data_IF_470588681582
#
_entry.id   IF_470588681582
#
_cell.length_a   1.000
_cell.length_b   1.000
_cell.length_c   1.000
_cell.angle_alpha   90.00
_cell.angle_beta   90.00
_cell.angle_gamma   90.00
#
_symmetry.space_group_name_H-M   'P 1'
#
loop_
_entity.id
_entity.type
_entity.pdbx_description
1 polymer ?
#
# COMPACT_ATOMS: atom_id res chain seq x y z
N UNK A 1 10.16 9.56 14.75
CA UNK A 1 8.49 9.60 15.12
C UNK A 1 7.96 9.82 13.55
N UNK A 2 6.86 9.30 13.08
CA UNK A 2 5.60 9.80 11.88
C UNK A 2 6.20 11.08 12.55
N UNK A 3 5.83 12.22 11.62
CA UNK A 3 5.11 13.92 11.89
C UNK A 3 3.89 13.83 12.20
N UNK A 4 3.32 14.28 12.62
CA UNK A 4 1.81 14.17 12.87
C UNK A 4 1.22 14.67 11.57
N UNK A 5 -0.06 14.56 11.29
CA UNK A 5 -0.87 14.11 9.98
C UNK A 5 -0.36 13.13 8.46
N UNK A 6 0.56 13.05 8.98
CA UNK A 6 1.61 11.87 8.41
C UNK A 6 1.47 9.87 7.97
N UNK A 7 0.87 10.00 8.80
CA UNK A 7 -0.11 8.49 8.81
C UNK A 7 -0.98 8.66 7.65
N UNK A 8 -2.13 9.04 7.73
CA UNK A 8 -2.76 9.01 6.45
C UNK A 8 -2.51 9.18 4.58
N UNK A 9 -1.55 10.13 5.05
CA UNK A 9 -0.81 10.23 3.64
C UNK A 9 0.01 9.16 3.54
N UNK A 10 0.92 8.81 4.32
CA UNK A 10 1.35 7.07 4.08
C UNK A 10 0.97 6.25 3.99
N UNK A 11 -0.43 6.44 4.51
CA UNK A 11 -1.33 5.00 4.98
C UNK A 11 -1.83 4.66 2.73
N UNK A 12 -2.25 6.04 2.15
CA UNK A 12 -2.57 6.37 1.15
C UNK A 12 -1.90 5.96 0.04
N UNK A 13 -0.62 6.71 0.05
CA UNK A 13 1.05 6.46 -0.68
C UNK A 13 1.16 5.10 -1.15
N UNK A 14 0.87 4.16 -0.36
CA UNK A 14 0.89 3.13 0.02
C UNK A 14 -0.25 2.19 -0.96
N UNK A 15 -1.46 2.65 -0.85
CA UNK A 15 -2.29 1.79 -1.44
C UNK A 15 -2.59 2.17 -2.99
N UNK A 16 -1.91 3.25 -2.81
CA UNK A 16 -1.77 4.05 -4.86
C UNK A 16 -1.07 3.12 -5.21
N UNK A 17 0.48 3.01 -4.57
CA UNK A 17 1.43 2.32 -5.25
C UNK A 17 1.17 0.88 -5.49
N UNK A 18 -0.02 0.28 -4.59
CA UNK A 18 -0.11 -1.03 -4.67
C UNK A 18 -1.08 -1.92 -5.54
N UNK A 19 -1.84 -0.47 -5.74
CA UNK A 19 -3.46 -0.68 -7.07
C UNK A 19 -1.98 -0.23 -8.13
N UNK A 20 -1.01 0.26 -8.60
CA UNK A 20 -0.14 0.61 -9.68
C UNK A 20 0.77 -0.72 -9.40
N UNK A 21 0.82 -1.26 -8.88
CA UNK A 21 1.76 -2.42 -8.94
C UNK A 21 0.47 -3.48 -9.00
N UNK A 22 -0.08 -4.31 -8.92
CA UNK A 22 -1.12 -4.52 -9.48
C UNK A 22 -1.40 -4.91 -10.66
N UNK A 23 -1.88 -3.23 -11.41
CA UNK A 23 -2.07 -3.10 -12.66
C UNK A 23 -0.77 -3.43 -13.48
N UNK A 24 0.15 -3.25 -13.24
CA UNK A 24 1.31 -3.45 -13.87
C UNK A 24 1.92 -5.23 -13.97
N UNK A 25 1.61 -5.70 -12.68
CA UNK A 25 2.28 -7.50 -13.05
C UNK A 25 1.05 -7.92 -12.23
N UNK A 26 -0.28 -7.82 -12.01
CA UNK A 26 -1.26 -8.68 -11.14
C UNK A 26 -1.00 -8.89 -9.84
N UNK A 27 -2.10 -9.05 -9.42
CA UNK A 27 -2.04 -9.55 -7.79
C UNK A 27 -0.79 -10.56 -7.29
N UNK A 28 -0.45 -11.08 -7.81
CA UNK A 28 -0.03 -12.45 -7.51
C UNK A 28 1.48 -11.57 -7.72
N UNK A 29 1.97 -11.67 -8.36
CA UNK A 29 3.51 -11.03 -8.69
C UNK A 29 3.65 -9.45 -8.03
N UNK A 30 2.45 -8.50 -7.63
CA UNK A 30 3.36 -7.71 -6.67
C UNK A 30 3.64 -7.87 -5.43
N UNK A 31 4.73 -7.41 -5.64
CA UNK A 31 5.40 -7.96 -4.25
C UNK A 31 5.58 -6.63 -3.11
N UNK A 32 6.00 -6.59 -2.25
CA UNK A 32 6.47 -5.44 -0.66
C UNK A 32 7.27 -4.78 -1.46
N UNK A 33 8.63 -4.93 -1.94
CA UNK A 33 9.65 -4.10 -2.59
C UNK A 33 9.52 -3.37 -3.51
N UNK A 34 8.76 -3.91 -4.55
CA UNK A 34 8.31 -3.09 -5.55
C UNK A 34 7.26 -2.17 -5.11
N UNK A 35 6.55 -2.47 -4.49
CA UNK A 35 5.27 -1.85 -3.74
C UNK A 35 6.27 -0.37 -2.82
N UNK A 36 6.84 -0.75 -2.10
CA UNK A 36 7.73 0.35 -0.78
C UNK A 36 8.25 1.37 -2.49
N UNK A 37 9.71 0.60 -3.23
CA UNK A 37 9.90 1.36 -4.07
C UNK A 37 9.04 2.41 -4.78
N UNK A 38 8.41 2.05 -4.97
CA UNK A 38 7.17 2.91 -6.33
C UNK A 38 6.80 4.25 -5.03
N UNK A 39 6.26 3.72 -3.78
CA UNK A 39 5.66 4.79 -2.66
C UNK A 39 7.04 5.93 -2.23
N UNK A 40 8.00 5.06 -2.95
CA UNK A 40 9.19 6.44 -2.42
C UNK A 40 9.18 5.60 -0.55
N UNK A 41 9.38 4.70 -0.03
CA UNK A 41 9.60 4.47 1.18
C UNK A 41 10.60 3.14 1.77
N UNK A 42 10.88 2.94 2.27
CA UNK A 42 11.11 1.55 3.21
C UNK A 42 9.80 -0.04 3.30
N UNK A 43 10.60 -0.86 3.12
CA UNK A 43 9.83 -2.18 3.12
C UNK A 43 9.07 -2.08 4.22
N UNK A 44 9.75 -1.67 5.62
CA UNK A 44 9.51 -1.71 7.02
C UNK A 44 8.35 -1.25 7.32
N UNK A 45 7.94 -0.06 6.31
CA UNK A 45 7.11 0.69 6.89
C UNK A 45 5.94 -0.17 6.16
N UNK A 46 5.40 -0.67 5.80
CA UNK A 46 4.62 -1.53 5.31
C UNK A 46 4.30 -2.17 6.23
N UNK A 47 4.90 -3.09 7.27
CA UNK A 47 4.49 -3.58 8.52
C UNK A 47 3.89 -2.81 9.95
N UNK A 48 4.20 -1.57 9.65
CA UNK A 48 4.03 -0.28 10.45
C UNK A 48 2.69 0.12 10.31
N UNK A 49 2.12 0.55 9.31
CA UNK A 49 0.70 0.46 8.80
C UNK A 49 -0.32 -0.81 8.46
N UNK A 50 0.52 -1.67 7.68
CA UNK A 50 -0.59 -2.66 7.43
C UNK A 50 -0.48 -4.02 7.96
N UNK A 51 0.68 -4.38 8.72
CA UNK A 51 1.33 -5.69 9.46
C UNK A 51 2.17 -6.57 8.45
N UNK A 52 1.49 -6.59 7.50
CA UNK A 52 2.28 -7.73 6.13
C UNK A 52 1.18 -7.25 4.75
N UNK A 53 1.63 -8.38 3.87
CA UNK A 53 1.78 -8.51 2.08
C UNK A 53 0.11 -8.12 2.29
N UNK A 54 -0.58 -9.13 3.41
CA UNK A 54 -2.38 -9.68 3.06
C UNK A 54 -2.92 -8.25 3.59
N UNK A 55 -2.24 -7.40 4.83
CA UNK A 55 -3.10 -6.59 5.15
C UNK A 55 -2.94 -5.45 4.43
N UNK A 56 -2.40 -5.08 3.55
CA UNK A 56 -2.14 -3.88 2.71
C UNK A 56 -3.12 -4.55 1.49
N UNK A 57 -2.82 -5.63 1.14
CA UNK A 57 -3.88 -5.72 -0.12
C UNK A 57 -5.18 -5.40 0.32
N UNK A 58 -5.78 -6.24 1.68
CA UNK A 58 -6.80 -6.14 1.59
C UNK A 58 -7.66 -4.68 2.12
N UNK A 59 -6.64 -3.93 2.74
CA UNK A 59 -6.68 -2.46 2.51
C UNK A 59 -6.78 -1.58 1.08
N UNK A 60 -6.19 -2.07 0.29
CA UNK A 60 -6.23 -1.58 -1.29
C UNK A 60 -7.44 -2.23 -1.85
N UNK A 61 -8.35 -3.41 -1.60
CA UNK A 61 -9.03 -4.01 -1.87
C UNK A 61 -10.59 -3.30 -1.12
N UNK A 62 -10.53 -2.78 -0.16
CA UNK A 62 -11.66 -2.43 0.37
C UNK A 62 -11.43 -0.86 -0.10
N UNK A 63 -10.87 0.07 -0.43
CA UNK A 63 -10.08 1.23 -0.70
C UNK A 63 -11.43 1.42 -2.22
N UNK A 64 -10.75 0.30 -3.28
CA UNK A 64 -11.22 0.15 -4.94
C UNK A 64 -13.18 -0.42 -4.41
N UNK A 65 -13.33 -1.16 -3.40
CA UNK A 65 -14.86 -1.47 -3.65
C UNK A 65 -15.33 -0.24 -2.71
N UNK A 66 -15.17 0.35 -1.72
CA UNK A 66 -15.28 1.70 -1.56
C UNK A 66 -15.68 3.19 -2.11
N UNK A 67 -15.20 3.35 -3.49
CA UNK A 67 -14.90 4.03 -4.45
C UNK A 67 -16.30 3.64 -5.48
N UNK A 68 -16.24 2.13 -5.31
CA UNK A 68 -17.66 2.04 -6.58
C UNK A 68 -19.28 2.17 -5.87
N UNK A 69 -19.57 2.32 -4.67
CA UNK A 69 -21.00 2.91 -4.17
C UNK A 69 -20.53 4.50 -4.53
#
# INVERSE_FOLDING_TARGET
MPKVGMQPIRRRQLIDATLEAINEVGMHDATIAQIARRAGVSTGIISHYFKDKNGLLEATMRDITGQLR
#
